data_IF_748897492986
#
_entry.id   IF_748897492986
#
_cell.length_a   1.000
_cell.length_b   1.000
_cell.length_c   1.000
_cell.angle_alpha   90.00
_cell.angle_beta   90.00
_cell.angle_gamma   90.00
#
_symmetry.space_group_name_H-M   'P 1'
#
loop_
_entity.id
_entity.type
_entity.pdbx_description
1 polymer ?
#
# COMPACT_ATOMS: atom_id res chain seq x y z
N UNK A 1 -6.72 22.72 -13.16
CA UNK A 1 -6.45 23.18 -11.53
C UNK A 1 -6.69 25.13 -11.19
N UNK A 2 -7.45 25.61 -12.01
CA UNK A 2 -6.74 27.15 -11.71
C UNK A 2 -6.70 27.84 -10.51
N UNK A 3 -5.99 27.52 -10.10
CA UNK A 3 -5.44 28.39 -8.25
C UNK A 3 -4.14 28.02 -7.85
N UNK A 4 -3.53 29.02 -8.45
CA UNK A 4 -1.83 28.97 -8.32
C UNK A 4 -1.05 28.60 -6.65
N UNK A 5 -1.65 27.83 -6.13
CA UNK A 5 -0.41 27.31 -4.98
C UNK A 5 0.13 26.22 -5.68
N UNK A 6 1.15 26.18 -5.39
CA UNK A 6 2.20 25.40 -5.83
C UNK A 6 2.13 23.90 -4.79
N UNK A 7 1.73 22.74 -5.40
CA UNK A 7 1.74 21.47 -4.49
C UNK A 7 2.70 20.57 -4.64
N UNK A 8 2.87 20.05 -3.74
CA UNK A 8 3.59 18.95 -3.65
C UNK A 8 2.56 17.71 -3.94
N UNK A 9 3.20 17.28 -4.79
CA UNK A 9 2.81 16.03 -5.47
C UNK A 9 3.41 14.42 -5.16
N UNK A 10 3.08 13.99 -4.57
CA UNK A 10 3.31 12.82 -4.41
C UNK A 10 2.62 11.63 -5.05
N UNK A 11 3.23 10.75 -5.68
CA UNK A 11 3.21 9.56 -6.32
C UNK A 11 3.73 8.13 -5.60
N UNK A 12 3.13 6.94 -5.53
CA UNK A 12 3.47 5.70 -5.08
C UNK A 12 2.66 4.79 -5.72
N UNK A 13 3.28 3.81 -5.86
CA UNK A 13 3.62 2.42 -6.46
C UNK A 13 2.68 2.91 -8.14
N UNK A 14 3.43 3.89 -8.42
CA UNK A 14 3.26 4.44 -9.82
C UNK A 14 3.78 5.95 -10.52
N UNK A 15 4.31 5.97 -11.68
CA UNK A 15 4.66 7.86 -11.58
C UNK A 15 6.23 7.11 -12.99
N UNK A 16 6.87 6.40 -12.79
CA UNK A 16 7.94 6.12 -13.01
C UNK A 16 8.07 6.17 -14.89
N UNK A 17 7.13 5.71 -15.40
CA UNK A 17 6.68 6.05 -16.78
C UNK A 17 5.76 6.62 -17.21
N UNK A 18 5.09 7.84 -16.05
CA UNK A 18 4.49 8.95 -16.61
C UNK A 18 4.54 10.46 -17.13
N UNK A 19 5.66 10.23 -18.28
CA UNK A 19 6.62 11.22 -18.23
C UNK A 19 5.88 12.32 -18.66
N UNK A 20 4.65 12.42 -19.67
CA UNK A 20 3.86 13.53 -20.37
C UNK A 20 2.92 14.44 -18.90
N UNK A 21 2.09 12.84 -18.18
CA UNK A 21 1.72 13.88 -16.69
C UNK A 21 2.62 14.32 -16.14
N UNK A 22 3.74 14.37 -15.77
CA UNK A 22 4.40 14.49 -14.75
C UNK A 22 5.24 16.04 -15.54
N UNK A 23 5.44 16.09 -16.33
CA UNK A 23 5.55 17.44 -17.51
C UNK A 23 4.60 18.65 -17.07
N UNK A 24 3.68 17.86 -16.80
CA UNK A 24 2.56 19.01 -17.17
C UNK A 24 2.08 19.22 -15.50
N UNK A 25 2.57 18.71 -14.48
CA UNK A 25 2.29 19.00 -13.09
C UNK A 25 3.38 20.12 -13.09
N UNK A 26 4.27 19.38 -13.64
CA UNK A 26 5.83 20.39 -13.11
C UNK A 26 5.73 21.79 -14.25
N UNK A 27 4.70 21.89 -14.94
CA UNK A 27 4.78 22.81 -16.08
C UNK A 27 4.12 24.28 -14.97
N UNK A 28 2.73 23.18 -14.60
CA UNK A 28 2.10 23.89 -13.69
C UNK A 28 2.14 24.28 -12.37
N UNK A 29 3.67 24.66 -11.84
CA UNK A 29 4.85 24.71 -10.71
C UNK A 29 4.52 23.92 -9.32
N UNK A 30 3.96 22.93 -10.18
CA UNK A 30 3.80 21.16 -8.57
C UNK A 30 5.77 20.98 -8.08
N UNK A 31 5.55 20.54 -7.58
CA UNK A 31 6.79 20.05 -6.76
C UNK A 31 6.50 18.53 -7.21
N UNK A 32 7.24 17.72 -7.69
CA UNK A 32 6.97 15.75 -7.91
C UNK A 32 7.66 15.33 -7.07
N UNK A 33 7.47 14.32 -5.96
CA UNK A 33 8.16 13.29 -5.56
C UNK A 33 7.45 11.59 -5.72
N UNK A 34 8.12 11.14 -6.91
CA UNK A 34 7.67 9.71 -7.45
C UNK A 34 8.34 8.70 -6.03
N UNK A 35 7.53 7.64 -5.80
CA UNK A 35 7.80 6.66 -5.20
C UNK A 35 7.33 5.04 -5.73
N UNK A 36 8.15 4.71 -6.69
CA UNK A 36 8.08 3.32 -7.87
C UNK A 36 9.10 2.32 -7.28
N UNK A 37 8.48 1.39 -7.90
CA UNK A 37 9.52 0.06 -8.21
C UNK A 37 9.22 -0.40 -9.15
N UNK A 38 8.53 0.28 -10.80
CA UNK A 38 8.52 -0.47 -11.43
C UNK A 38 10.06 -0.24 -13.11
N UNK A 39 10.27 -1.29 -13.55
CA UNK A 39 11.40 -1.21 -14.48
C UNK A 39 11.14 0.23 -15.17
N UNK A 40 11.97 0.96 -14.82
CA UNK A 40 11.98 2.55 -15.30
C UNK A 40 12.27 2.43 -17.10
N UNK A 41 11.44 3.49 -17.83
CA UNK A 41 11.18 3.38 -19.43
C UNK A 41 13.10 3.83 -19.77
N UNK A 42 12.92 4.13 -21.01
CA UNK A 42 14.30 4.80 -21.96
C UNK A 42 14.63 6.52 -21.29
N UNK A 43 12.93 6.78 -21.63
CA UNK A 43 12.66 8.70 -20.87
C UNK A 43 12.36 8.14 -19.26
N UNK A 44 12.94 8.99 -18.43
CA UNK A 44 12.85 9.29 -16.87
C UNK A 44 11.89 10.21 -16.74
N UNK A 45 10.72 10.36 -16.15
CA UNK A 45 9.71 11.51 -16.04
C UNK A 45 10.44 12.70 -15.47
N UNK A 46 9.94 13.99 -15.54
CA UNK A 46 10.99 15.37 -15.05
C UNK A 46 10.69 15.89 -13.55
N UNK A 47 10.41 14.42 -12.55
CA UNK A 47 9.81 14.62 -11.57
C UNK A 47 11.16 15.55 -10.49
N UNK A 48 11.16 16.15 -9.00
CA UNK A 48 12.11 17.15 -8.76
C UNK A 48 12.86 15.95 -7.48
N UNK A 49 12.28 14.42 -7.11
CA UNK A 49 12.66 13.46 -6.60
C UNK A 49 11.88 12.29 -6.80
N UNK A 50 12.32 11.12 -7.72
CA UNK A 50 12.37 9.89 -7.74
C UNK A 50 13.15 8.90 -6.68
N UNK A 51 12.07 7.92 -6.26
CA UNK A 51 12.97 7.03 -4.76
C UNK A 51 12.54 5.77 -5.76
N UNK A 52 13.45 5.11 -6.74
CA UNK A 52 13.10 3.85 -7.75
C UNK A 52 14.31 3.07 -7.44
N UNK A 53 14.53 2.17 -6.82
CA UNK A 53 15.07 0.91 -6.77
C UNK A 53 16.15 0.65 -7.94
N UNK A 54 15.42 0.67 -8.86
CA UNK A 54 15.90 0.28 -10.11
C UNK A 54 16.59 1.05 -11.35
N UNK A 55 16.29 2.42 -10.57
CA UNK A 55 17.29 3.81 -11.10
C UNK A 55 18.97 3.66 -11.05
N UNK A 56 19.26 3.37 -9.49
CA UNK A 56 20.57 3.30 -9.15
C UNK A 56 20.85 2.17 -8.64
N UNK A 57 21.05 0.56 -8.89
CA UNK A 57 20.86 -0.58 -8.05
C UNK A 57 22.53 -0.73 -7.38
N UNK A 58 23.37 -0.15 -7.61
CA UNK A 58 24.53 0.14 -7.29
C UNK A 58 24.79 1.31 -5.81
N UNK A 59 23.75 1.68 -5.85
CA UNK A 59 23.69 2.92 -4.25
C UNK A 59 22.80 2.10 -3.84
N UNK A 60 21.68 2.21 -3.70
CA UNK A 60 20.38 1.44 -3.25
C UNK A 60 20.49 -0.10 -1.77
N UNK A 61 21.22 -1.14 -2.57
CA UNK A 61 21.66 -1.95 -1.22
C UNK A 61 20.21 -3.43 -1.75
N UNK A 62 19.13 -2.70 -1.91
CA UNK A 62 18.16 -3.86 -1.81
C UNK A 62 16.99 -3.39 -3.29
N UNK A 63 16.64 -4.03 -3.82
CA UNK A 63 15.95 -3.53 -5.12
C UNK A 63 14.37 -4.09 -5.19
N UNK A 64 14.05 -4.78 -4.35
CA UNK A 64 12.71 -5.72 -4.33
C UNK A 64 11.47 -4.93 -3.51
N UNK A 65 11.51 -3.39 -3.33
CA UNK A 65 10.53 -3.58 -2.30
C UNK A 65 9.52 -2.70 -3.52
N UNK A 66 8.11 -3.51 -2.93
CA UNK A 66 6.91 -2.84 -3.51
C UNK A 66 6.71 -1.24 -3.42
N UNK A 67 5.74 -0.70 -3.76
CA UNK A 67 5.27 1.06 -4.03
C UNK A 67 4.63 0.88 -2.21
N UNK A 68 3.90 -0.15 -1.44
CA UNK A 68 3.74 0.18 -0.12
C UNK A 68 4.90 -0.42 0.66
N UNK A 69 5.84 -0.85 0.42
CA UNK A 69 7.48 -0.87 1.12
C UNK A 69 7.89 0.70 1.53
N UNK A 70 8.14 1.13 0.38
CA UNK A 70 8.66 2.43 -0.04
C UNK A 70 8.03 3.97 0.42
N UNK A 71 7.16 3.01 0.20
CA UNK A 71 5.91 4.07 1.36
C UNK A 71 6.55 4.19 2.79
N UNK A 72 6.32 2.96 3.45
CA UNK A 72 6.88 2.61 4.83
C UNK A 72 8.14 3.13 5.03
N UNK A 73 9.19 3.17 4.07
CA UNK A 73 10.43 3.37 4.02
C UNK A 73 10.64 5.33 4.22
N UNK A 74 10.01 5.70 3.36
CA UNK A 74 9.48 6.90 3.36
C UNK A 74 9.36 7.55 5.19
N UNK A 75 8.14 7.12 5.03
CA UNK A 75 7.17 7.49 6.50
C UNK A 75 8.31 7.04 7.84
N UNK A 76 9.34 6.23 7.57
CA UNK A 76 10.28 5.99 8.58
C UNK A 76 11.78 7.01 8.45
N UNK A 77 11.69 7.28 7.19
CA UNK A 77 12.26 8.57 7.37
C UNK A 77 11.52 9.60 8.48
N UNK A 78 10.96 10.35 7.09
CA UNK A 78 10.27 11.50 8.09
C UNK A 78 9.79 11.38 9.31
N UNK A 79 9.51 10.48 9.89
CA UNK A 79 8.96 10.47 11.32
C UNK A 79 10.16 10.13 12.20
N UNK A 80 11.43 9.94 11.93
CA UNK A 80 12.79 9.08 12.58
C UNK A 80 13.21 9.79 14.19
N UNK A 81 12.68 11.33 14.39
CA UNK A 81 12.80 11.52 15.22
C UNK A 81 11.76 12.23 15.98
N UNK A 82 9.68 11.41 16.02
CA UNK A 82 9.06 11.77 16.53
C UNK A 82 9.03 10.44 17.69
N UNK A 83 8.84 10.49 18.76
CA UNK A 83 8.75 9.75 19.74
C UNK A 83 7.67 9.14 20.62
N UNK A 84 6.32 10.13 19.96
CA UNK A 84 5.22 9.65 20.95
C UNK A 84 4.60 8.46 20.70
N UNK A 85 3.68 8.29 21.35
CA UNK A 85 2.32 6.92 21.60
C UNK A 85 2.09 7.00 19.98
N UNK A 86 1.40 8.01 19.57
CA UNK A 86 0.50 8.00 18.52
C UNK A 86 1.67 7.54 17.19
N UNK A 87 3.01 8.18 17.22
CA UNK A 87 3.36 7.52 16.26
C UNK A 87 3.55 5.61 16.12
N UNK A 88 3.60 5.38 17.33
CA UNK A 88 4.12 4.28 17.85
C UNK A 88 2.90 3.25 16.84
N UNK A 89 1.63 4.03 17.91
CA UNK A 89 0.24 3.28 16.75
C UNK A 89 0.04 3.55 15.67
N UNK A 90 0.71 4.56 15.01
CA UNK A 90 0.49 4.42 13.59
C UNK A 90 1.75 3.67 12.30
N UNK A 91 2.58 3.77 13.33
CA UNK A 91 3.51 2.59 12.86
C UNK A 91 3.68 1.15 12.82
N UNK A 92 2.36 1.08 13.75
CA UNK A 92 1.67 -0.65 13.63
C UNK A 92 0.66 -0.95 12.27
N UNK A 93 0.01 -0.06 11.96
CA UNK A 93 -0.29 0.04 10.63
C UNK A 93 -0.14 0.06 9.50
N UNK A 94 0.86 1.16 9.80
CA UNK A 94 1.77 1.13 8.71
C UNK A 94 2.73 0.12 8.38
N UNK A 95 3.51 -0.58 9.15
CA UNK A 95 4.11 -2.15 9.25
C UNK A 95 3.32 -3.40 8.25
N UNK A 96 2.35 -3.39 9.04
CA UNK A 96 1.17 -4.40 8.42
C UNK A 96 0.68 -3.97 7.03
N UNK A 97 0.24 -2.76 6.57
CA UNK A 97 -0.02 -2.18 5.22
C UNK A 97 1.00 -2.60 4.40
N UNK A 98 2.65 -2.39 4.62
CA UNK A 98 3.67 -2.95 4.26
C UNK A 98 3.72 -4.05 3.80
N UNK A 99 3.70 -5.14 4.83
CA UNK A 99 3.21 -6.57 4.62
C UNK A 99 2.30 -6.59 4.19
N UNK A 100 0.88 -6.68 3.89
CA UNK A 100 -0.19 -6.89 3.10
C UNK A 100 0.24 -6.64 1.73
N UNK A 101 0.52 -5.34 1.47
CA UNK A 101 1.30 -4.86 -0.23
C UNK A 101 2.42 -5.82 -0.39
N UNK A 102 3.47 -5.67 -0.12
CA UNK A 102 4.89 -6.87 0.04
C UNK A 102 4.34 -8.66 -0.57
N UNK A 103 3.21 -8.65 -0.33
CA UNK A 103 2.83 -10.12 0.15
C UNK A 103 1.77 -10.04 -1.18
N UNK A 104 0.67 -9.03 -1.51
CA UNK A 104 -0.11 -8.75 -2.75
C UNK A 104 0.14 -8.58 -4.13
N UNK A 105 1.65 -8.18 -3.72
CA UNK A 105 2.37 -7.87 -5.08
C UNK A 105 3.31 -9.04 -5.38
N UNK A 106 3.33 -9.98 -4.52
CA UNK A 106 3.81 -11.67 -4.63
C UNK A 106 6.08 -11.35 -4.75
N UNK A 107 6.12 -9.95 -3.90
CA UNK A 107 7.93 -9.61 -4.14
C UNK A 107 8.81 -10.58 -3.06
N UNK A 108 9.89 -10.52 -3.81
CA UNK A 108 10.59 -11.64 -3.32
C UNK A 108 11.07 -11.27 -1.66
N UNK A 109 11.01 -12.17 -0.98
CA UNK A 109 11.04 -12.40 0.71
C UNK A 109 12.23 -12.58 0.97
N UNK A 110 13.31 -12.24 0.79
CA UNK A 110 14.48 -11.65 0.82
C UNK A 110 14.90 -10.35 1.76
N UNK A 111 15.79 -10.54 2.48
CA UNK A 111 16.71 -9.06 2.72
C UNK A 111 15.68 -8.62 3.58
N UNK A 112 15.05 -7.35 3.25
CA UNK A 112 14.29 -6.36 3.65
C UNK A 112 13.04 -6.60 3.84
N UNK A 113 12.19 -7.56 2.63
CA UNK A 113 11.11 -7.68 2.63
C UNK A 113 10.68 -8.78 3.60
N UNK A 114 11.55 -9.58 3.70
CA UNK A 114 11.68 -11.17 4.91
C UNK A 114 11.18 -10.15 6.66
N UNK A 115 12.32 -9.32 6.56
CA UNK A 115 11.65 -8.61 7.88
C UNK A 115 10.95 -7.97 7.93
N UNK A 116 10.67 -7.55 7.22
CA UNK A 116 9.36 -6.85 7.20
C UNK A 116 7.77 -7.43 7.14
N UNK A 117 7.63 -8.51 6.19
CA UNK A 117 6.68 -9.54 6.35
C UNK A 117 6.58 -10.29 7.79
N UNK A 118 7.57 -10.71 8.03
CA UNK A 118 8.04 -11.31 9.35
C UNK A 118 8.05 -10.66 10.64
N UNK A 119 7.80 -9.46 10.94
CA UNK A 119 7.44 -8.13 11.99
C UNK A 119 5.90 -7.67 11.18
N UNK A 120 5.36 -7.66 10.58
CA UNK A 120 4.31 -7.87 10.22
C UNK A 120 3.45 -8.56 10.51
N UNK A 121 3.55 -9.78 10.11
CA UNK A 121 2.77 -10.87 10.63
C UNK A 121 3.04 -11.38 12.01
N UNK A 122 4.04 -11.21 13.17
CA UNK A 122 4.34 -10.99 14.35
C UNK A 122 3.18 -9.95 14.40
N UNK A 123 3.11 -8.38 14.37
CA UNK A 123 1.62 -8.07 14.42
C UNK A 123 0.43 -8.48 14.63
N UNK A 124 -0.45 -9.26 13.71
CA UNK A 124 -1.42 -9.18 13.40
C UNK A 124 -1.23 -10.43 13.98
N UNK A 125 -0.51 -11.38 14.27
CA UNK A 125 -0.38 -12.85 15.11
C UNK A 125 -0.98 -12.82 16.44
N UNK A 126 -0.20 -11.28 17.17
CA UNK A 126 -0.03 -11.26 18.98
C UNK A 126 -1.22 -10.45 19.38
N UNK A 127 -1.98 -10.81 19.63
CA UNK A 127 -3.25 -10.11 20.76
C UNK A 127 -3.09 -8.64 21.02
N UNK A 128 -2.25 -8.71 21.82
CA UNK A 128 -1.60 -7.57 22.50
C UNK A 128 -1.44 -6.45 21.42
N UNK A 129 -0.86 -6.59 20.23
CA UNK A 129 -0.51 -5.81 18.78
C UNK A 129 -1.76 -5.68 18.27
N UNK A 130 -2.41 -6.54 17.86
CA UNK A 130 -3.77 -6.36 16.77
C UNK A 130 -4.21 -5.99 17.57
N UNK A 131 -4.94 -5.60 18.46
CA UNK A 131 -6.00 -4.72 19.35
C UNK A 131 -5.26 -3.15 19.30
N UNK A 132 -4.08 -2.88 18.75
CA UNK A 132 -3.67 -1.53 19.21
C UNK A 132 -3.92 -1.43 17.34
N UNK A 133 -4.07 -2.06 16.27
CA UNK A 133 -4.31 -1.84 14.85
C UNK A 133 -5.91 -1.34 14.88
N UNK A 134 -5.74 0.06 13.64
CA UNK A 134 -6.85 0.70 13.52
C UNK A 134 -8.36 -0.22 13.16
N UNK A 135 -9.61 0.38 13.43
CA UNK A 135 -10.43 -0.52 12.77
C UNK A 135 -10.62 -0.76 11.78
N UNK A 136 -10.50 0.09 10.69
CA UNK A 136 -10.48 -0.69 9.05
C UNK A 136 -9.77 -1.30 9.36
N UNK A 137 -8.40 -1.17 9.05
CA UNK A 137 -7.08 -2.37 8.98
C UNK A 137 -7.63 -3.75 9.83
N UNK A 138 -8.28 -3.78 10.97
CA UNK A 138 -8.75 -5.26 11.25
C UNK A 138 -9.71 -5.81 10.73
N UNK A 139 -10.74 -4.79 10.22
CA UNK A 139 -12.16 -5.25 9.40
C UNK A 139 -11.51 -6.19 7.91
N UNK A 140 -10.44 -5.83 7.94
CA UNK A 140 -10.29 -6.22 6.28
C UNK A 140 -9.21 -7.36 6.57
N UNK A 141 -8.15 -7.02 7.52
CA UNK A 141 -7.82 -8.92 8.05
C UNK A 141 -8.77 -10.06 8.36
N UNK A 142 -9.82 -9.58 8.97
CA UNK A 142 -10.79 -10.38 9.31
C UNK A 142 -11.61 -11.29 8.26
N UNK A 143 -11.48 -10.36 7.30
CA UNK A 143 -12.12 -10.71 6.08
C UNK A 143 -11.37 -12.61 5.55
N UNK A 144 -10.26 -12.63 6.30
CA UNK A 144 -9.28 -14.17 6.43
C UNK A 144 -8.98 -15.32 7.88
N UNK A 145 -9.43 -16.20 7.97
CA UNK A 145 -9.17 -16.57 8.93
C UNK A 145 -7.71 -16.50 9.81
N UNK A 146 -7.63 -16.51 10.96
CA UNK A 146 -6.32 -16.69 11.76
C UNK A 146 -6.09 -18.44 11.74
N UNK A 147 -4.64 -18.28 12.01
CA UNK A 147 -3.64 -17.69 11.70
C UNK A 147 -3.66 -17.25 10.65
N UNK A 148 -2.81 -15.58 10.36
CA UNK A 148 -2.62 -15.07 9.43
C UNK A 148 -0.82 -15.35 9.16
N UNK A 149 -1.05 -15.94 7.63
CA UNK A 149 0.22 -16.75 7.25
C UNK A 149 0.49 -16.13 5.95
N UNK A 150 1.33 -15.65 5.64
CA UNK A 150 1.82 -15.69 3.98
C UNK A 150 0.70 -16.16 2.73
N UNK A 151 0.69 -16.74 2.94
CA UNK A 151 -0.37 -17.75 2.03
C UNK A 151 -2.12 -17.40 2.32
N UNK A 152 -2.28 -16.87 3.60
CA UNK A 152 -3.77 -16.67 4.01
C UNK A 152 -3.27 -15.23 3.21
N UNK A 153 -2.45 -14.57 3.14
CA UNK A 153 -2.80 -13.15 2.87
C UNK A 153 -2.39 -12.86 1.31
N UNK A 154 -2.14 -13.62 0.50
CA UNK A 154 -1.59 -14.13 -0.94
C UNK A 154 -2.57 -14.22 -1.25
N UNK A 155 -3.36 -15.34 -0.82
CA UNK A 155 -4.34 -15.98 -1.62
C UNK A 155 -6.06 -16.11 -1.03
N UNK A 156 -5.77 -15.22 0.28
CA UNK A 156 -7.49 -15.25 0.73
C UNK A 156 -7.30 -13.44 0.96
N UNK A 157 -6.63 -12.73 1.79
CA UNK A 157 -6.95 -11.73 1.65
C UNK A 157 -6.68 -10.84 0.69
N UNK A 158 -5.77 -10.77 -0.55
CA UNK A 158 -5.40 -9.96 -1.15
C UNK A 158 -6.19 -10.13 -2.43
N UNK A 159 -6.54 -11.42 -2.81
CA UNK A 159 -8.21 -11.53 -3.74
C UNK A 159 -9.32 -10.87 -3.55
N UNK A 160 -9.61 -10.16 -1.80
CA UNK A 160 -10.61 -9.49 -1.71
C UNK A 160 -10.30 -8.36 -1.90
N UNK A 161 -9.13 -7.57 -1.67
CA UNK A 161 -8.96 -6.15 -1.98
C UNK A 161 -8.58 -5.68 -3.71
N UNK A 162 -8.21 -6.91 -4.36
CA UNK A 162 -7.79 -6.79 -5.81
C UNK A 162 -9.39 -6.84 -6.56
N UNK A 163 -10.51 -7.70 -5.84
CA UNK A 163 -11.81 -7.84 -6.66
C UNK A 163 -12.16 -6.67 -6.86
N UNK A 164 -12.12 -5.83 -5.62
CA UNK A 164 -12.94 -4.31 -5.32
C UNK A 164 -12.40 -3.59 -6.73
N UNK A 165 -10.99 -3.28 -6.53
CA UNK A 165 -10.71 -2.40 -7.44
C UNK A 165 -10.86 -2.62 -8.92
N UNK A 166 -11.06 -4.23 -8.98
CA UNK A 166 -10.79 -4.70 -10.84
C UNK A 166 -12.65 -5.02 -11.17
N UNK A 167 -13.92 -4.95 -10.24
CA UNK A 167 -15.19 -4.77 -10.97
C UNK A 167 -15.54 -3.69 -10.99
N UNK A 168 -15.20 -2.48 -10.42
CA UNK A 168 -15.96 -1.28 -10.35
C UNK A 168 -14.73 -0.63 -10.21
N UNK A 169 -15.43 0.65 -11.09
CA UNK A 169 -14.28 2.21 -11.29
C UNK A 169 -13.45 2.62 -10.30
N UNK A 170 -14.78 2.96 -8.89
CA UNK A 170 -14.44 3.41 -8.00
C UNK A 170 -14.07 2.56 -6.82
N UNK A 171 -13.54 1.03 -6.61
CA UNK A 171 -13.41 0.03 -5.97
C UNK A 171 -11.86 0.70 -5.26
N UNK A 172 -11.22 0.95 -6.04
CA UNK A 172 -9.84 0.98 -5.05
C UNK A 172 -10.20 2.12 -4.21
N UNK A 173 -10.95 3.51 -4.27
CA UNK A 173 -11.01 4.03 -3.18
C UNK A 173 -11.65 3.42 -2.48
N UNK A 174 -12.73 2.72 -2.30
CA UNK A 174 -13.66 1.93 -1.55
C UNK A 174 -13.32 0.93 -0.21
N UNK A 175 -11.80 0.42 -1.00
CA UNK A 175 -10.05 0.18 -0.48
C UNK A 175 -9.57 0.45 0.44
N UNK A 176 -9.55 1.99 0.04
CA UNK A 176 -8.54 2.92 0.75
C UNK A 176 -9.36 3.80 1.78
N UNK A 177 -10.71 3.97 1.59
CA UNK A 177 -11.72 4.13 2.77
C UNK A 177 -12.21 3.22 3.69
N UNK A 178 -11.72 2.35 3.77
CA UNK A 178 -11.81 0.61 4.19
C UNK A 178 -10.91 0.43 5.71
N UNK A 179 -9.53 0.78 4.91
CA UNK A 179 -8.08 0.63 5.24
C UNK A 179 -8.20 1.84 6.48
N UNK A 180 -8.35 3.13 5.65
CA UNK A 180 -8.09 4.09 6.66
C UNK A 180 -8.99 4.65 8.08
N UNK A 181 -10.43 4.35 7.86
CA UNK A 181 -11.37 4.43 9.01
C UNK A 181 -10.98 4.18 10.09
N UNK A 182 -11.32 4.91 10.72
CA UNK A 182 -11.16 5.10 12.46
C UNK A 182 -12.75 4.55 13.29
N UNK A 183 -13.71 4.65 12.30
CA UNK A 183 -15.21 4.36 12.92
C UNK A 183 -15.33 2.34 12.65
N UNK A 184 -15.54 1.85 13.67
CA UNK A 184 -16.08 0.47 13.52
C UNK A 184 -17.05 -0.09 12.56
N UNK A 185 -18.18 0.78 12.79
CA UNK A 185 -19.12 0.01 12.12
C UNK A 185 -19.19 0.37 10.87
N UNK A 186 -18.43 1.65 10.21
CA UNK A 186 -18.45 2.16 8.71
C UNK A 186 -16.85 0.97 8.20
N UNK A 187 -16.03 0.42 9.19
CA UNK A 187 -15.40 -0.41 8.95
C UNK A 187 -16.14 -2.40 8.62
N UNK A 188 -16.76 -1.83 9.58
CA UNK A 188 -17.44 -3.43 9.13
C UNK A 188 -18.57 -3.57 8.09
N UNK A 189 -18.83 -2.08 7.52
CA UNK A 189 -19.93 -2.16 6.36
C UNK A 189 -18.90 -2.20 4.85
N UNK A 190 -17.58 -1.43 4.72
CA UNK A 190 -16.87 -1.90 4.26
C UNK A 190 -16.41 -3.02 3.80
N UNK A 191 -15.88 -4.14 5.24
CA UNK A 191 -15.65 -5.25 5.01
C UNK A 191 -16.54 -6.50 4.61
N UNK A 192 -17.77 -6.06 5.01
CA UNK A 192 -18.95 -6.56 4.25
C UNK A 192 -19.00 -6.40 2.73
N UNK A 193 -19.28 -5.16 2.07
CA UNK A 193 -19.05 -4.57 0.70
C UNK A 193 -18.04 -5.89 -0.11
N UNK A 194 -16.84 -5.51 0.62
CA UNK A 194 -16.04 -6.64 -0.04
C UNK A 194 -15.94 -7.68 -0.02
N UNK A 195 -16.38 -8.61 0.60
CA UNK A 195 -16.92 -9.85 0.71
C UNK A 195 -18.00 -10.23 -0.42
N UNK A 196 -19.08 -9.72 -0.56
CA UNK A 196 -19.85 -9.79 -1.56
C UNK A 196 -19.36 -9.42 -2.63
N UNK A 197 -18.73 -8.29 -2.81
CA UNK A 197 -17.60 -8.34 -4.47
C UNK A 197 -16.98 -9.15 -4.74
N UNK A 198 -16.31 -10.02 -3.82
CA UNK A 198 -15.51 -11.26 -4.34
C UNK A 198 -16.35 -12.53 -4.58
N UNK A 199 -17.45 -12.92 -3.66
CA UNK A 199 -18.00 -13.78 -4.22
C UNK A 199 -18.64 -13.51 -5.46
N UNK A 200 -18.84 -12.34 -5.80
CA UNK A 200 -19.46 -12.06 -7.46
C UNK A 200 -18.35 -12.48 -8.13
N UNK A 201 -17.14 -12.17 -7.72
CA UNK A 201 -15.95 -12.60 -9.23
C UNK A 201 -15.63 -13.90 -9.04
N UNK A 202 -15.78 -14.49 -7.87
CA UNK A 202 -15.37 -16.35 -7.96
C UNK A 202 -17.24 -16.70 -8.69
N UNK A 203 -18.41 -16.09 -8.68
CA UNK A 203 -19.13 -16.40 -9.14
C UNK A 203 -19.09 -16.56 -10.67
N UNK A 204 -18.88 -15.19 -11.21
CA UNK A 204 -18.14 -15.29 -13.07
C UNK A 204 -17.46 -16.12 -13.15
N UNK A 205 -16.34 -15.84 -12.81
CA UNK A 205 -15.44 -16.84 -12.44
C UNK A 205 -15.73 -18.56 -12.85
N UNK A 206 -16.72 -19.07 -11.78
CA UNK A 206 -17.21 -20.19 -11.75
C UNK A 206 -18.49 -20.49 -13.37
N UNK A 207 -18.44 -19.87 -13.88
CA UNK A 207 -19.74 -19.63 -15.15
C UNK A 207 -18.74 -20.01 -16.75
N UNK A 208 -17.49 -19.88 -16.58
CA UNK A 208 -16.26 -20.04 -17.72
C UNK A 208 -15.88 -21.31 -17.48
#
# INVERSE_FOLDING_TARGET
VEGTSHSLLVTADSGIAAVEPIQAAKAAGNVVLILDHHLPQAEIPPADVIVDPHLHPERNGYEHYCGAGLAYKLAEYLCREESSQEKKDLFFDLLVLACLGTLADVMPLTGDNRRLVMSGLAVINRDSWYHQLSPGLKSVLDLSPRPYTEDTIKFQTAPILNATGRLFDAGSASVLKALITTEPAAAAGYAAKMKAINQRRKDLVAQW
#
